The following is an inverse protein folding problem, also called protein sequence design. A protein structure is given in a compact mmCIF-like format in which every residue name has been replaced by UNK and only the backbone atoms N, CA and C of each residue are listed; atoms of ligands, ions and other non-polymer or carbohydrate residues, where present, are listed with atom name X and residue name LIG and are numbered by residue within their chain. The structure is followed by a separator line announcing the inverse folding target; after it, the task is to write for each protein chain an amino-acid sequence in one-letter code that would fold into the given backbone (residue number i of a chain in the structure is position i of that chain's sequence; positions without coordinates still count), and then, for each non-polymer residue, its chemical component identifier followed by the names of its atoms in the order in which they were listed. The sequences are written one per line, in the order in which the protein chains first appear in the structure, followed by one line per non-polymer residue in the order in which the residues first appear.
data_IF_912285728301
#
_entry.id   IF_912285728301
#
_cell.length_a   1.000
_cell.length_b   1.000
_cell.length_c   1.000
_cell.angle_alpha   90.00
_cell.angle_beta   90.00
_cell.angle_gamma   90.00
#
_symmetry.space_group_name_H-M   'P 1'
#
loop_
_entity.id
_entity.type
_entity.pdbx_description
1 polymer ?
#
# COMPACT_ATOMS: atom_id res chain seq x y z
N UNK A 1 6.46 22.39 5.67
CA UNK A 1 6.37 22.72 4.23
C UNK A 1 7.45 21.69 3.90
N UNK A 2 6.46 20.74 2.98
CA UNK A 2 7.02 19.75 2.63
C UNK A 2 7.95 20.01 1.46
N UNK A 3 8.77 18.92 1.23
CA UNK A 3 9.92 19.20 0.45
C UNK A 3 9.81 18.78 -1.32
N UNK A 4 10.10 19.35 -2.44
CA UNK A 4 9.55 19.25 -3.63
C UNK A 4 10.10 17.79 -4.05
N UNK A 5 10.98 17.36 -3.15
CA UNK A 5 10.91 15.85 -3.02
C UNK A 5 9.77 15.13 -2.79
N UNK A 6 9.55 15.28 -2.02
CA UNK A 6 8.27 14.73 -0.97
C UNK A 6 6.98 14.65 -2.20
N UNK A 7 6.91 16.06 -2.89
CA UNK A 7 5.95 16.03 -3.24
C UNK A 7 5.77 14.87 -4.60
N UNK A 8 6.98 15.16 -4.72
CA UNK A 8 6.99 14.01 -6.11
C UNK A 8 6.74 12.28 -5.79
N UNK A 9 7.52 11.80 -4.75
CA UNK A 9 7.08 10.32 -4.42
C UNK A 9 5.37 10.63 -3.91
N UNK A 10 4.66 11.57 -3.65
CA UNK A 10 3.27 11.40 -3.35
C UNK A 10 2.94 11.31 -4.53
N UNK A 11 2.78 12.43 -5.09
CA UNK A 11 2.45 12.60 -6.90
C UNK A 11 1.86 10.90 -7.42
N UNK A 12 3.31 10.01 -7.16
CA UNK A 12 3.61 9.38 -8.04
C UNK A 12 2.48 8.13 -7.31
N UNK A 13 2.65 7.67 -5.99
CA UNK A 13 1.87 7.51 -5.24
C UNK A 13 0.42 7.53 -5.63
N UNK A 14 0.02 8.45 -5.70
CA UNK A 14 -1.89 8.90 -5.68
C UNK A 14 -1.70 8.33 -7.42
N UNK A 15 -1.02 9.07 -7.84
CA UNK A 15 -1.35 8.49 -9.59
C UNK A 15 -1.48 6.68 -9.34
N UNK A 16 -0.79 6.05 -8.97
CA UNK A 16 -0.44 4.46 -9.31
C UNK A 16 -1.70 4.16 -8.08
N UNK A 17 -1.79 4.69 -7.04
CA UNK A 17 -3.70 4.22 -6.64
C UNK A 17 -4.62 4.27 -7.39
N UNK A 18 -5.06 6.08 -7.71
CA UNK A 18 -6.02 5.78 -8.44
C UNK A 18 -6.10 5.26 -9.73
N UNK A 19 -5.32 5.00 -10.66
CA UNK A 19 -5.33 4.22 -11.57
C UNK A 19 -5.67 2.72 -10.79
N UNK A 20 -5.17 2.12 -9.84
CA UNK A 20 -5.53 0.90 -9.48
C UNK A 20 -7.10 0.94 -9.15
N UNK A 21 -7.52 1.61 -8.26
CA UNK A 21 -8.79 1.88 -7.90
C UNK A 21 -9.63 2.26 -9.32
N UNK A 22 -9.34 2.36 -10.22
CA UNK A 22 -9.94 2.57 -11.28
C UNK A 22 -10.33 1.44 -12.26
N UNK A 23 -9.41 0.96 -11.86
CA UNK A 23 -9.43 -0.95 -12.37
C UNK A 23 -10.00 -1.93 -11.37
N UNK A 24 -10.09 -1.53 -10.34
CA UNK A 24 -10.92 -2.34 -9.15
C UNK A 24 -11.91 -1.72 -9.30
N UNK A 25 -12.30 -0.87 -9.41
CA UNK A 25 -14.37 0.13 -9.57
C UNK A 25 -14.56 -1.06 -11.21
N UNK A 26 -14.18 -0.67 -11.82
CA UNK A 26 -14.16 -1.49 -13.66
C UNK A 26 -14.11 -2.45 -13.67
N UNK A 27 -12.97 -3.06 -14.18
CA UNK A 27 -13.18 -4.88 -14.64
C UNK A 27 -12.48 -5.22 -13.88
N UNK A 28 -11.91 -4.68 -12.67
CA UNK A 28 -11.09 -5.64 -11.74
C UNK A 28 -12.55 -6.05 -10.45
N UNK A 29 -13.38 -5.74 -10.79
CA UNK A 29 -14.84 -5.87 -9.66
C UNK A 29 -15.11 -7.18 -10.09
N UNK A 30 -15.30 -7.69 -11.26
CA UNK A 30 -16.30 -8.95 -11.41
C UNK A 30 -15.24 -10.00 -11.74
N UNK A 31 -13.31 -9.89 -11.61
CA UNK A 31 -12.97 -10.73 -12.56
C UNK A 31 -12.48 -11.81 -11.50
N UNK A 32 -12.37 -12.94 -11.73
CA UNK A 32 -11.87 -14.25 -11.77
C UNK A 32 -10.00 -14.64 -11.74
N UNK A 33 -9.75 -13.48 -12.16
CA UNK A 33 -8.34 -13.48 -12.73
C UNK A 33 -7.43 -13.48 -11.16
N UNK A 34 -6.57 -14.07 -10.80
CA UNK A 34 -5.69 -14.32 -9.91
C UNK A 34 -4.28 -13.95 -10.03
N UNK A 35 -4.09 -13.27 -9.10
CA UNK A 35 -1.92 -13.21 -9.11
C UNK A 35 -1.57 -14.72 -7.91
N UNK A 36 -0.70 -15.30 -8.52
CA UNK A 36 -0.94 -16.62 -7.81
C UNK A 36 -2.25 -17.40 -7.55
N UNK A 37 -2.62 -17.75 -6.40
CA UNK A 37 -3.82 -17.72 -5.32
C UNK A 37 -4.67 -16.52 -5.30
N UNK A 38 -4.20 -15.93 -5.53
CA UNK A 38 -5.08 -13.94 -4.66
C UNK A 38 -5.98 -13.59 -5.69
N UNK A 39 -7.55 -13.45 -5.37
CA UNK A 39 -8.38 -12.57 -6.57
C UNK A 39 -8.04 -11.03 -6.32
N UNK A 40 -8.55 -10.18 -7.36
CA UNK A 40 -8.77 -9.19 -7.45
C UNK A 40 -8.80 -8.60 -5.61
N UNK A 41 -9.68 -9.44 -5.16
CA UNK A 41 -10.55 -8.46 -3.35
C UNK A 41 -9.15 -9.09 -2.45
N UNK A 42 -8.14 -9.85 -2.45
CA UNK A 42 -7.50 -10.40 -1.62
C UNK A 42 -6.22 -9.43 -2.04
N UNK A 43 -6.02 -8.67 -2.78
CA UNK A 43 -5.12 -8.13 -3.53
C UNK A 43 -5.07 -6.43 -2.97
N UNK A 44 -6.15 -5.96 -2.73
CA UNK A 44 -6.68 -5.14 -1.82
C UNK A 44 -6.73 -4.92 -0.44
N UNK A 45 -6.32 -5.97 -0.12
CA UNK A 45 -6.90 -6.41 1.64
C UNK A 45 -5.22 -6.31 1.72
N UNK A 46 -3.94 -6.55 1.47
CA UNK A 46 -2.80 -6.86 1.65
C UNK A 46 -1.91 -5.01 1.76
N UNK A 47 -3.14 -3.60 0.61
CA UNK A 47 -2.46 -3.05 0.51
C UNK A 47 -3.08 -1.98 1.55
N UNK A 48 -4.42 -2.31 2.45
CA UNK A 48 -4.70 -1.84 3.48
C UNK A 48 -3.70 -1.17 4.72
N UNK A 49 -3.29 -2.57 5.04
CA UNK A 49 -2.13 -2.35 6.03
C UNK A 49 -0.59 -1.72 5.75
N UNK A 50 -0.07 -2.06 4.73
CA UNK A 50 0.98 -1.56 3.85
C UNK A 50 0.83 -0.08 3.90
N UNK A 51 -0.28 0.34 3.20
CA UNK A 51 -0.64 2.24 3.44
C UNK A 51 -0.33 2.60 5.32
N UNK A 52 -1.75 1.76 6.38
CA UNK A 52 -1.77 2.00 7.11
C UNK A 52 -0.17 2.08 8.06
N UNK A 53 0.35 0.80 8.27
CA UNK A 53 1.92 0.75 8.33
C UNK A 53 3.07 1.39 8.16
N UNK A 54 2.59 2.22 7.29
CA UNK A 54 3.72 3.19 6.51
C UNK A 54 3.86 4.30 6.95
N UNK A 55 2.01 5.07 7.12
CA UNK A 55 1.59 6.09 7.77
C UNK A 55 1.83 6.23 8.73
N UNK A 56 2.19 5.42 10.10
CA UNK A 56 2.50 4.97 11.15
C UNK A 56 4.00 5.35 11.50
N UNK A 57 4.91 4.52 10.59
CA UNK A 57 5.87 4.63 10.45
C UNK A 57 6.29 6.31 10.54
N UNK A 58 6.06 6.66 9.24
CA UNK A 58 6.35 8.05 9.25
C UNK A 58 5.79 9.26 10.24
N UNK A 59 4.79 8.89 10.87
CA UNK A 59 4.38 9.39 12.04
C UNK A 59 5.06 9.40 13.25
N UNK A 60 5.63 8.16 13.43
CA UNK A 60 6.59 7.95 14.49
C UNK A 60 8.04 8.45 14.37
N UNK A 61 8.09 8.40 13.43
CA UNK A 61 9.40 9.29 12.59
C UNK A 61 9.59 11.23 12.80
N UNK A 62 8.63 11.41 12.47
CA UNK A 62 8.59 12.73 12.44
C UNK A 62 8.38 13.11 14.17
N UNK A 63 8.04 12.27 14.81
CA UNK A 63 7.47 12.93 16.55
C UNK A 63 9.28 12.18 17.26
N UNK A 64 9.86 11.72 16.44
CA UNK A 64 11.33 11.01 17.36
C UNK A 64 11.06 9.65 17.80
N UNK A 65 10.20 8.73 17.44
CA UNK A 65 9.83 7.59 17.76
C UNK A 65 10.94 6.74 17.19
N UNK A 66 10.54 4.98 17.27
CA UNK A 66 11.08 4.34 16.97
C UNK A 66 10.30 3.91 15.46
N UNK A 67 11.17 3.32 14.91
CA UNK A 67 11.17 2.80 13.38
C UNK A 67 10.60 1.68 13.69
N UNK A 68 9.02 1.55 12.66
CA UNK A 68 7.93 0.66 12.66
C UNK A 68 8.59 -0.85 12.33
N UNK A 69 8.63 -1.45 13.32
CA UNK A 69 9.02 -3.39 13.19
C UNK A 69 7.89 -3.65 11.99
N UNK A 70 8.32 -4.03 10.78
CA UNK A 70 7.85 -5.46 9.94
C UNK A 70 7.21 -6.39 10.81
N UNK A 71 6.27 -7.05 11.23
CA UNK A 71 5.99 -7.87 12.12
C UNK A 71 6.43 -9.56 11.91
N UNK A 72 6.51 -9.63 10.49
CA UNK A 72 6.85 -11.13 9.66
C UNK A 72 7.62 -10.85 7.99
N UNK A 73 7.64 -11.64 7.30
CA UNK A 73 7.90 -11.55 5.93
C UNK A 73 6.49 -11.09 5.45
N UNK A 74 6.43 -10.36 4.17
CA UNK A 74 5.31 -10.19 3.05
C UNK A 74 4.19 -11.08 2.91
N UNK A 75 4.77 -12.12 2.86
CA UNK A 75 3.76 -13.28 2.44
C UNK A 75 2.85 -13.39 3.61
N UNK A 76 3.44 -13.74 4.99
CA UNK A 76 2.63 -14.47 6.35
C UNK A 76 1.72 -13.06 6.51
N UNK A 77 2.50 -11.41 6.49
CA UNK A 77 1.59 -10.59 6.63
C UNK A 77 0.41 -10.42 5.77
N UNK A 78 0.95 -10.61 4.09
CA UNK A 78 -0.48 -10.79 3.39
C UNK A 78 -1.65 -11.45 3.68
N UNK A 79 -1.27 -12.68 4.33
CA UNK A 79 -2.35 -13.81 4.41
C UNK A 79 -2.59 -13.80 5.72
N UNK A 80 -2.05 -12.84 6.54
CA UNK A 80 -3.08 -12.37 7.65
C UNK A 80 -3.97 -10.94 7.59
N UNK A 81 -3.63 -9.99 6.38
CA UNK A 81 -4.18 -9.33 5.94
C UNK A 81 -5.62 -10.08 5.70
N UNK A 82 -5.70 -11.12 4.58
CA UNK A 82 -6.51 -11.60 4.27
C UNK A 82 -7.66 -12.20 4.52
N UNK A 83 -6.64 -12.91 5.80
CA UNK A 83 -7.65 -13.52 7.23
C UNK A 83 -8.75 -12.57 7.72
N UNK A 84 -8.05 -11.33 8.23
CA UNK A 84 -8.58 -9.95 8.84
C UNK A 84 -9.50 -9.73 8.21
N UNK A 85 -9.83 -9.61 6.81
CA UNK A 85 -10.73 -8.85 5.98
C UNK A 85 -11.37 -9.42 5.10
N UNK A 86 -11.74 -11.11 5.89
CA UNK A 86 -12.31 -12.09 4.97
C UNK A 86 -13.75 -12.39 4.85
N UNK A 87 -14.18 -11.47 5.77
CA UNK A 87 -15.77 -11.03 5.96
C UNK A 87 -16.40 -10.08 5.53
N UNK A 88 -15.56 -8.91 4.66
CA UNK A 88 -15.48 -8.00 4.35
C UNK A 88 -16.04 -8.41 2.57
N UNK A 89 -16.86 -7.10 2.41
CA UNK A 89 -17.23 -7.29 0.93
C UNK A 89 -16.71 -6.35 0.16
N UNK A 90 -16.24 -6.18 -1.27
CA UNK A 90 -15.25 -5.93 -1.85
C UNK A 90 -15.80 -4.27 -1.66
N UNK A 91 -17.00 -3.96 -1.78
CA UNK A 91 -16.92 -2.48 -1.39
C UNK A 91 -16.50 -1.95 -0.24
N UNK A 92 -16.50 -2.55 0.93
CA UNK A 92 -16.08 -2.39 1.88
C UNK A 92 -14.46 -2.22 2.09
N UNK A 93 -13.99 -3.39 1.31
CA UNK A 93 -12.43 -3.18 1.06
C UNK A 93 -11.65 -2.02 0.71
N UNK A 94 -12.76 -1.61 -0.35
CA UNK A 94 -12.46 -0.72 -1.23
C UNK A 94 -12.57 0.64 -0.55
N UNK A 95 -13.42 0.93 0.20
CA UNK A 95 -13.41 1.99 1.08
C UNK A 95 -12.43 2.10 2.02
N UNK A 96 -11.80 0.79 2.61
CA UNK A 96 -11.02 1.10 3.98
C UNK A 96 -9.69 1.56 3.25
N UNK A 97 -9.30 0.74 1.59
CA UNK A 97 -8.50 1.10 1.10
C UNK A 97 -8.07 3.04 1.01
N UNK A 98 -8.98 3.06 0.42
CA UNK A 98 -9.13 5.14 0.51
C UNK A 98 -9.17 5.58 1.66
N UNK A 99 -9.63 4.95 2.59
CA UNK A 99 -9.21 5.71 3.86
C UNK A 99 -7.59 5.30 4.74
N UNK A 100 -7.61 4.52 4.28
CA UNK A 100 -5.76 4.19 4.12
C UNK A 100 -4.71 4.81 3.75
N UNK A 101 -5.16 5.29 2.22
CA UNK A 101 -4.55 5.70 1.66
C UNK A 101 -4.87 7.44 2.09
N UNK A 102 -5.96 7.82 2.60
CA UNK A 102 -5.99 9.45 2.93
C UNK A 102 -4.71 9.42 3.82
N UNK A 103 -4.87 9.00 5.13
CA UNK A 103 -4.44 8.67 6.45
C UNK A 103 -2.90 8.52 6.02
N UNK A 104 -2.56 8.02 5.02
CA UNK A 104 -0.75 7.72 4.09
C UNK A 104 -0.57 9.57 3.64
N UNK A 105 -1.34 9.88 2.99
CA UNK A 105 -1.39 10.96 2.20
C UNK A 105 -0.79 12.22 3.40
N UNK A 106 -2.00 12.34 4.31
CA UNK A 106 -1.91 12.85 6.01
C UNK A 106 -0.70 12.76 6.66
N UNK A 107 0.06 12.07 6.69
CA UNK A 107 0.92 11.39 7.30
C UNK A 107 2.17 12.50 6.36
N UNK A 108 2.44 11.90 5.22
CA UNK A 108 3.34 12.45 4.27
C UNK A 108 3.60 13.80 4.33
N UNK A 109 2.18 14.60 4.15
CA UNK A 109 2.18 16.40 4.17
C UNK A 109 2.88 16.80 5.33
N UNK A 110 2.90 15.95 6.41
CA UNK A 110 3.16 16.69 7.82
C UNK A 110 4.85 16.32 8.16
N UNK A 111 4.83 15.22 7.16
CA UNK A 111 6.10 14.75 7.41
C UNK A 111 7.67 16.05 7.41
N UNK A 112 8.78 16.36 8.33
CA UNK A 112 9.51 17.10 8.11
C UNK A 112 10.45 16.57 7.53
N UNK A 113 10.68 15.28 7.40
CA UNK A 113 11.81 14.40 6.94
C UNK A 113 11.54 13.00 6.33
N UNK A 114 11.05 12.63 5.24
CA UNK A 114 10.62 11.78 4.47
C UNK A 114 11.97 10.74 4.36
N UNK A 115 12.86 11.48 4.71
CA UNK A 115 14.38 10.36 4.01
C UNK A 115 14.87 9.79 5.94
N UNK A 116 14.48 10.35 6.76
CA UNK A 116 14.14 9.43 7.94
C UNK A 116 13.75 7.80 7.85
N UNK A 117 14.72 6.78 8.72
CA UNK A 117 14.38 5.90 9.04
C UNK A 117 12.71 5.51 9.57
N UNK A 118 12.08 5.01 8.95
CA UNK A 118 10.65 4.80 9.53
C UNK A 118 9.97 3.56 9.49
N UNK A 119 10.50 2.66 8.48
CA UNK A 119 9.96 1.25 8.50
C UNK A 119 11.27 -0.09 8.47
N UNK A 120 11.26 -1.33 9.17
CA UNK A 120 12.54 -2.04 9.49
C UNK A 120 11.69 -3.41 9.07
N UNK A 121 11.99 -3.95 8.04
CA UNK A 121 11.83 -5.34 7.64
C UNK A 121 12.49 -6.42 8.47
N UNK A 122 11.81 -7.63 8.65
CA UNK A 122 12.22 -8.90 9.55
C UNK A 122 13.82 -9.39 9.08
N UNK A 123 14.74 -8.97 8.07
CA UNK A 123 15.62 -9.08 7.39
C UNK A 123 16.47 -8.22 8.40
N UNK A 124 16.12 -7.34 8.95
CA UNK A 124 17.07 -6.09 9.71
C UNK A 124 17.30 -4.93 8.88
N UNK A 125 16.45 -4.89 7.02
CA UNK A 125 16.52 -3.95 6.02
C UNK A 125 16.02 -2.59 6.66
N UNK A 126 16.69 -1.49 6.80
CA UNK A 126 15.60 -0.27 7.09
C UNK A 126 15.51 0.78 5.72
N UNK A 127 14.46 1.22 6.35
CA UNK A 127 13.77 1.98 5.02
C UNK A 127 13.31 3.18 5.20
N UNK A 128 13.10 4.25 4.82
CA UNK A 128 13.02 5.55 4.37
C UNK A 128 11.24 5.46 4.23
N UNK A 129 10.41 7.11 4.74
CA UNK A 129 9.24 7.27 3.87
C UNK A 129 9.19 7.20 2.35
N UNK A 130 10.37 8.29 2.09
CA UNK A 130 10.48 8.37 0.07
C UNK A 130 10.45 6.64 -0.25
N UNK A 131 11.27 5.66 0.30
CA UNK A 131 11.55 4.54 -0.32
C UNK A 131 10.05 3.87 -0.45
N UNK A 132 9.31 3.97 0.95
CA UNK A 132 7.94 3.23 1.01
C UNK A 132 7.13 3.67 0.13
N UNK A 133 6.86 4.75 -0.21
CA UNK A 133 5.99 5.91 -1.27
C UNK A 133 6.45 4.87 -2.83
N UNK A 134 7.37 4.78 -2.71
CA UNK A 134 8.08 4.56 -4.51
C UNK A 134 7.74 3.18 -4.25
N UNK A 135 8.13 2.35 -3.14
CA UNK A 135 7.45 0.90 -3.10
C UNK A 135 6.15 0.42 -3.55
N UNK A 136 5.48 1.17 -2.76
CA UNK A 136 4.08 1.18 -2.83
C UNK A 136 3.25 1.55 -4.13
N UNK A 137 4.12 2.29 -5.14
CA UNK A 137 3.87 2.90 -6.40
C UNK A 137 3.60 1.60 -7.09
N UNK A 138 5.29 1.54 -7.18
CA UNK A 138 5.17 0.13 -8.08
C UNK A 138 4.43 -0.80 -7.63
N UNK A 139 4.14 -1.81 -6.43
CA UNK A 139 3.49 -2.81 -6.15
C UNK A 139 1.84 -2.62 -6.76
N UNK A 140 1.49 -1.58 -6.41
CA UNK A 140 0.27 -0.96 -7.15
C UNK A 140 -0.04 -1.60 -8.08
N UNK A 141 1.27 -1.05 -9.55
CA UNK A 141 0.91 -0.94 -10.66
C UNK A 141 1.57 -2.38 -10.86
N UNK A 142 2.43 -3.33 -10.17
CA UNK A 142 2.48 -4.57 -10.88
C UNK A 142 1.08 -5.91 -10.23
N UNK A 143 0.34 -5.38 -9.10
CA UNK A 143 -0.45 -6.29 -9.49
C UNK A 143 -1.87 -6.01 -10.25
N UNK A 144 -2.00 -4.54 -10.65
CA UNK A 144 -2.67 -4.15 -11.46
C UNK A 144 -2.68 -5.09 -12.67
N UNK A 145 -1.04 -4.69 -13.67
CA UNK A 145 -0.77 -5.46 -14.20
C UNK A 145 -0.78 -6.96 -14.46
N UNK A 146 -0.33 -7.32 -13.56
CA UNK A 146 -0.61 -8.92 -13.49
C UNK A 146 -1.74 -9.59 -13.55
N UNK A 147 -2.86 -9.00 -12.71
CA UNK A 147 -4.17 -9.19 -12.63
C UNK A 147 -5.07 -9.16 -14.24
N UNK A 148 -4.56 -7.59 -14.57
CA UNK A 148 -4.93 -7.44 -15.82
C UNK A 148 -4.36 -8.94 -17.08
N UNK A 149 -3.50 -8.94 -17.10
CA UNK A 149 -2.45 -10.62 -18.13
C UNK A 149 -3.46 -11.36 -17.70
N UNK A 150 -3.61 -11.88 -16.65
CA UNK A 150 -4.30 -13.34 -16.15
C UNK A 150 -5.59 -13.25 -16.72
N UNK A 151 -6.55 -11.68 -16.86
CA UNK A 151 -7.46 -11.62 -17.36
C UNK A 151 -7.73 -12.03 -18.76
N UNK A 152 -6.79 -11.54 -19.68
CA UNK A 152 -6.20 -11.45 -21.19
C UNK A 152 -6.08 -12.82 -21.50
N UNK A 153 -5.44 -13.68 -20.46
CA UNK A 153 -4.92 -14.91 -20.77
C UNK A 153 -6.37 -16.26 -20.86
N UNK A 154 -7.46 -15.86 -21.00
CA UNK A 154 -8.53 -16.46 -21.01
C UNK A 154 -9.21 -16.56 -22.15
#
# INVERSE_FOLDING_TARGET
MTTPSNDASLAALDRAVHDALAYFEGPGRGTDARVDRWQARDVLMHFIYFHDATAWGIESAALGGPVWPVPADSDLVNEVCRRLHEHESFDEVLAQVRQAHARLVHAVQRAPDLDAPCFRRTTGEVLTGRQRLGLLAHHWAEHVRELQGAAGSR
#
